data_IF_479778462007
#
_entry.id   IF_479778462007
#
_cell.length_a   1.000
_cell.length_b   1.000
_cell.length_c   1.000
_cell.angle_alpha   90.00
_cell.angle_beta   90.00
_cell.angle_gamma   90.00
#
_symmetry.space_group_name_H-M   'P 1'
#
loop_
_entity.id
_entity.type
_entity.pdbx_description
1 polymer ?
#
# COMPACT_ATOMS: atom_id res chain seq x y z
N UNK A 1 -11.25 6.17 -93.98
CA UNK A 1 -12.10 6.53 -93.35
C UNK A 1 -11.95 5.77 -91.81
N UNK A 2 -11.05 6.57 -90.62
CA UNK A 2 -10.37 5.80 -89.83
C UNK A 2 -11.00 6.72 -88.79
N UNK A 3 -11.74 6.72 -87.35
CA UNK A 3 -12.55 7.53 -86.55
C UNK A 3 -11.35 7.55 -85.42
N UNK A 4 -10.63 7.88 -84.60
CA UNK A 4 -10.26 7.76 -83.62
C UNK A 4 -10.89 8.18 -82.40
N UNK A 5 -10.70 7.33 -80.87
CA UNK A 5 -10.83 7.95 -80.00
C UNK A 5 -10.41 8.24 -78.84
N UNK A 6 -10.24 9.22 -78.53
CA UNK A 6 -9.55 9.78 -77.08
C UNK A 6 -10.24 8.88 -76.00
N UNK A 7 -8.50 8.66 -75.70
CA UNK A 7 -8.62 8.01 -74.05
C UNK A 7 -8.54 9.19 -73.13
N UNK A 8 -9.74 9.35 -72.07
CA UNK A 8 -9.02 10.43 -71.10
C UNK A 8 -8.62 9.75 -70.26
N UNK A 9 -7.58 9.96 -69.71
CA UNK A 9 -6.64 9.17 -67.89
C UNK A 9 -7.70 9.65 -67.31
N UNK A 10 -8.21 9.18 -66.01
CA UNK A 10 -8.61 10.01 -64.67
C UNK A 10 -7.42 10.03 -64.01
N UNK A 11 -7.10 10.82 -63.14
CA UNK A 11 -6.17 10.96 -62.26
C UNK A 11 -6.88 10.47 -60.58
N UNK A 12 -6.86 9.41 -60.21
CA UNK A 12 -7.16 9.00 -58.50
C UNK A 12 -6.40 10.20 -57.88
N UNK A 13 -7.05 11.03 -57.01
CA UNK A 13 -6.51 11.41 -56.06
C UNK A 13 -6.43 10.80 -54.62
N UNK A 14 -5.36 9.73 -54.43
CA UNK A 14 -5.12 9.00 -52.93
C UNK A 14 -5.12 10.24 -51.82
N UNK A 15 -6.28 10.75 -51.18
CA UNK A 15 -5.98 11.18 -50.33
C UNK A 15 -5.29 10.60 -48.73
N UNK A 16 -3.96 11.07 -48.41
CA UNK A 16 -3.44 10.16 -47.15
C UNK A 16 -3.65 10.61 -46.16
N UNK A 17 -4.63 9.12 -45.25
CA UNK A 17 -5.38 9.32 -44.44
C UNK A 17 -4.27 9.97 -43.04
N UNK A 18 -4.41 10.92 -42.74
CA UNK A 18 -3.93 11.28 -41.18
C UNK A 18 -3.74 10.71 -40.05
N UNK A 19 -2.73 9.78 -40.07
CA UNK A 19 -3.07 9.15 -38.40
C UNK A 19 -3.04 10.11 -37.50
N UNK A 20 -3.63 10.66 -37.06
CA UNK A 20 -3.39 11.05 -35.49
C UNK A 20 -3.62 9.65 -34.21
N UNK A 21 -2.55 9.50 -34.00
CA UNK A 21 -2.07 9.31 -33.10
C UNK A 21 -2.47 10.05 -31.14
N UNK A 22 -3.67 9.57 -30.82
CA UNK A 22 -4.38 9.91 -30.06
C UNK A 22 -3.33 10.21 -28.99
N UNK A 23 -2.69 10.81 -28.26
CA UNK A 23 -2.30 10.82 -26.81
C UNK A 23 -3.34 10.59 -25.49
N UNK A 24 -3.15 9.26 -25.43
CA UNK A 24 -3.96 8.71 -24.48
C UNK A 24 -3.65 9.44 -23.15
N UNK A 25 -4.94 10.51 -22.83
CA UNK A 25 -5.23 11.86 -21.83
C UNK A 25 -5.02 11.09 -20.92
N UNK A 26 -3.93 11.19 -20.02
CA UNK A 26 -3.74 10.54 -18.70
C UNK A 26 -5.28 11.21 -17.53
N UNK A 27 -5.36 9.96 -17.90
CA UNK A 27 -6.82 9.87 -16.35
C UNK A 27 -6.49 10.32 -15.74
N UNK A 28 -7.64 11.14 -14.92
CA UNK A 28 -7.35 11.84 -13.65
C UNK A 28 -7.39 10.90 -12.57
N UNK A 29 -6.56 11.13 -11.71
CA UNK A 29 -6.78 10.24 -10.47
C UNK A 29 -7.83 9.66 -9.91
N UNK A 30 -8.36 8.84 -9.55
CA UNK A 30 -9.91 8.57 -9.05
C UNK A 30 -9.49 8.49 -7.21
N UNK A 31 -8.31 8.34 -6.99
CA UNK A 31 -7.95 8.27 -5.58
C UNK A 31 -6.32 8.94 -5.40
N UNK A 32 -5.71 9.99 -4.78
CA UNK A 32 -4.35 10.31 -4.18
C UNK A 32 -4.23 9.35 -3.21
N UNK A 33 -5.01 9.23 -1.84
CA UNK A 33 -4.48 8.69 -0.86
C UNK A 33 -4.93 7.42 -0.66
N UNK A 34 -4.34 6.08 -0.27
CA UNK A 34 -4.87 5.00 -0.26
C UNK A 34 -5.14 4.69 1.54
N UNK A 35 -5.95 4.32 1.91
CA UNK A 35 -6.24 3.42 3.16
C UNK A 35 -5.90 2.03 3.20
N UNK A 36 -5.46 1.48 3.97
CA UNK A 36 -5.52 -0.11 3.77
C UNK A 36 -5.68 -0.40 5.42
N UNK A 37 -6.89 -1.07 5.94
CA UNK A 37 -7.21 -1.14 7.70
C UNK A 37 -7.11 -2.47 7.83
N UNK A 38 -6.54 -2.62 8.69
CA UNK A 38 -6.13 -3.82 9.35
C UNK A 38 -7.32 -4.53 10.06
N UNK A 39 -6.89 -5.04 11.37
CA UNK A 39 -7.99 -5.87 12.21
C UNK A 39 -8.85 -4.67 13.05
N UNK A 40 -10.12 -4.59 13.04
CA UNK A 40 -10.33 -3.72 13.72
C UNK A 40 -10.74 -2.38 12.98
N UNK A 41 -10.67 -1.94 11.65
CA UNK A 41 -11.12 -1.08 10.43
C UNK A 41 -11.24 -1.73 9.55
N UNK A 42 -12.56 -1.80 9.38
CA UNK A 42 -13.35 -2.92 8.10
C UNK A 42 -13.94 -1.19 7.42
N UNK A 43 -14.06 -0.06 7.81
CA UNK A 43 -14.66 0.82 7.01
C UNK A 43 -14.27 1.94 7.58
N UNK A 44 -14.22 3.25 6.62
CA UNK A 44 -13.33 4.69 7.25
C UNK A 44 -15.30 5.53 7.07
N UNK A 45 -14.98 5.58 8.81
CA UNK A 45 -16.08 6.84 8.90
C UNK A 45 -16.13 8.59 8.10
N UNK A 46 -16.97 9.01 7.90
CA UNK A 46 -16.80 10.46 7.37
C UNK A 46 -16.61 10.26 5.85
N UNK A 47 -16.58 9.14 5.22
CA UNK A 47 -16.29 9.21 3.71
C UNK A 47 -17.40 9.93 2.99
N UNK A 48 -17.68 10.55 2.46
CA UNK A 48 -18.76 11.25 1.52
C UNK A 48 -18.50 10.69 0.00
N UNK A 49 -19.60 10.82 -0.37
CA UNK A 49 -20.05 10.29 -1.78
C UNK A 49 -18.87 8.77 -2.01
N UNK A 50 -19.36 7.98 -0.82
CA UNK A 50 -18.38 6.85 -0.92
C UNK A 50 -19.41 5.85 -2.09
N UNK A 51 -18.35 5.26 -2.55
CA UNK A 51 -18.82 3.86 -3.18
C UNK A 51 -17.72 3.08 -3.43
N UNK A 52 -18.43 1.68 -3.85
CA UNK A 52 -17.78 0.57 -4.05
C UNK A 52 -17.24 0.19 -5.39
N UNK A 53 -15.96 -0.48 -5.61
CA UNK A 53 -15.40 -0.60 -6.94
C UNK A 53 -14.92 -1.70 -7.22
N UNK A 54 -14.93 -2.68 -7.95
CA UNK A 54 -14.28 -3.89 -7.97
C UNK A 54 -12.88 -3.81 -9.04
N UNK A 55 -11.97 -3.78 -8.75
CA UNK A 55 -10.52 -3.62 -9.65
C UNK A 55 -9.87 -4.83 -9.60
N UNK A 56 -9.99 -5.47 -10.85
CA UNK A 56 -9.13 -6.30 -11.55
C UNK A 56 -8.00 -5.80 -12.20
N UNK A 57 -6.75 -7.00 -11.70
CA UNK A 57 -5.43 -6.79 -11.46
C UNK A 57 -4.50 -7.54 -12.03
N UNK A 58 -3.49 -7.84 -13.35
CA UNK A 58 -2.74 -8.58 -13.72
C UNK A 58 -2.52 -9.30 -12.89
N UNK A 59 -2.32 -9.85 -11.30
CA UNK A 59 -2.13 -10.27 -9.57
C UNK A 59 -3.11 -11.42 -9.11
N UNK A 60 -4.46 -10.87 -10.12
CA UNK A 60 -5.74 -11.59 -9.60
C UNK A 60 -6.45 -10.53 -8.64
N UNK A 61 -7.78 -10.63 -7.99
CA UNK A 61 -8.43 -10.05 -7.05
C UNK A 61 -7.59 -9.24 -5.54
N UNK A 62 -8.25 -7.56 -5.38
CA UNK A 62 -7.64 -7.39 -4.13
C UNK A 62 -8.26 -8.44 -3.01
N UNK A 63 -8.20 -8.34 -1.98
CA UNK A 63 -9.02 -8.59 -1.03
C UNK A 63 -10.19 -8.04 -0.77
N UNK A 64 -10.58 -7.19 -1.19
CA UNK A 64 -11.95 -6.49 -1.24
C UNK A 64 -12.19 -5.78 -2.18
N UNK A 65 -13.98 -5.32 -2.36
CA UNK A 65 -14.16 -4.29 -3.03
C UNK A 65 -13.61 -3.05 -2.06
N UNK A 66 -12.42 -1.87 -2.95
CA UNK A 66 -12.21 -0.92 -2.71
C UNK A 66 -13.61 0.24 -2.48
N UNK A 67 -13.18 0.73 -1.53
CA UNK A 67 -14.39 2.12 -1.59
C UNK A 67 -13.71 3.39 -1.82
N UNK A 68 -14.43 3.80 -3.10
CA UNK A 68 -13.42 5.39 -3.15
C UNK A 68 -14.55 6.29 -2.57
N UNK A 69 -14.06 7.15 -2.19
CA UNK A 69 -14.93 8.12 -1.70
C UNK A 69 -14.34 9.73 -1.28
N UNK A 70 -14.97 10.93 -0.63
CA UNK A 70 -13.94 12.26 -0.36
C UNK A 70 -14.09 12.14 0.93
N UNK A 71 -12.94 11.91 1.66
CA UNK A 71 -12.36 12.29 3.23
C UNK A 71 -11.75 13.40 3.35
N UNK A 72 -12.50 14.49 4.19
CA UNK A 72 -11.40 15.90 4.09
C UNK A 72 -11.28 16.55 2.88
N UNK A 73 -12.11 16.42 2.23
CA UNK A 73 -11.56 17.14 0.99
C UNK A 73 -10.73 15.97 -0.38
N UNK A 74 -10.51 15.52 0.36
CA UNK A 74 -9.58 14.63 -1.00
C UNK A 74 -10.11 13.07 -1.08
N UNK A 75 -9.67 13.00 -2.16
CA UNK A 75 -10.00 11.58 -2.90
C UNK A 75 -9.17 10.39 -2.36
N UNK A 76 -10.53 9.77 -1.60
CA UNK A 76 -9.35 8.48 -0.76
C UNK A 76 -10.00 7.55 -1.49
N UNK A 77 -9.06 6.51 -1.85
CA UNK A 77 -9.25 4.25 -1.09
C UNK A 77 -9.36 4.02 -0.56
N UNK A 78 -10.13 3.06 -0.12
CA UNK A 78 -10.24 2.31 1.35
C UNK A 78 -10.15 0.76 1.19
N UNK A 79 -9.26 0.09 1.66
CA UNK A 79 -9.37 -1.52 1.52
C UNK A 79 -9.43 -1.70 2.97
N UNK A 80 -10.15 -2.92 2.96
CA UNK A 80 -10.12 -3.98 4.24
C UNK A 80 -9.01 -5.32 3.74
N UNK A 81 -7.85 -4.81 4.36
CA UNK A 81 -6.61 -5.67 4.20
C UNK A 81 -6.92 -7.13 4.51
N UNK A 82 -7.76 -8.01 5.48
CA UNK A 82 -8.28 -9.04 5.68
C UNK A 82 -9.51 -9.75 5.22
N UNK A 83 -10.18 -8.29 4.03
CA UNK A 83 -11.68 -8.75 3.63
C UNK A 83 -12.41 -7.79 4.92
N UNK A 84 -13.79 -7.87 4.61
CA UNK A 84 -15.07 -7.92 5.94
C UNK A 84 -15.22 -8.62 6.00
N UNK A 85 -15.23 -8.95 7.81
CA UNK A 85 -15.52 -10.28 8.45
C UNK A 85 -13.79 -10.88 8.57
N UNK A 86 -12.73 -10.39 8.46
CA UNK A 86 -12.02 -10.72 8.73
C UNK A 86 -11.73 -12.38 8.26
N UNK A 87 -11.79 -12.54 6.54
CA UNK A 87 -11.75 -14.00 6.55
C UNK A 87 -10.83 -14.04 5.73
N UNK A 88 -9.55 -13.40 5.51
CA UNK A 88 -8.30 -14.13 4.68
C UNK A 88 -7.14 -13.80 5.96
N UNK A 89 -6.93 -14.99 6.29
CA UNK A 89 -5.24 -15.07 6.76
C UNK A 89 -4.48 -14.04 6.45
N UNK A 90 -3.18 -13.66 7.18
CA UNK A 90 -2.27 -12.82 6.76
C UNK A 90 -1.23 -13.21 5.35
N UNK A 91 -1.25 -14.87 5.53
CA UNK A 91 -0.76 -15.08 4.56
C UNK A 91 -0.88 -15.47 2.90
N UNK A 92 -2.46 -15.54 3.09
CA UNK A 92 -3.75 -15.52 2.32
C UNK A 92 -3.87 -14.32 1.41
N UNK A 93 -3.54 -12.94 1.79
CA UNK A 93 -3.47 -11.84 1.78
C UNK A 93 -2.33 -11.76 0.10
N UNK A 94 -3.56 -11.77 -0.76
CA UNK A 94 -3.04 -10.80 -1.84
C UNK A 94 -2.68 -9.32 -2.12
N UNK A 95 -1.51 -9.66 -1.44
CA UNK A 95 -0.73 -7.83 -1.25
C UNK A 95 -0.25 -6.90 -2.48
N UNK A 96 0.35 -8.21 -3.53
CA UNK A 96 0.36 -7.46 -4.73
C UNK A 96 -0.75 -7.33 -5.56
N UNK A 97 -1.74 -7.72 -5.86
CA UNK A 97 -3.44 -7.16 -5.92
C UNK A 97 -4.10 -6.16 -5.22
N UNK A 98 -3.74 -5.84 -3.87
CA UNK A 98 -4.46 -4.57 -3.44
C UNK A 98 -3.18 -3.05 -3.05
N UNK A 99 -1.81 -3.79 -3.40
CA UNK A 99 -1.33 -2.03 -3.89
C UNK A 99 -1.11 -1.87 -5.30
N UNK A 100 -1.16 -3.19 -6.38
CA UNK A 100 -0.98 -2.68 -7.63
C UNK A 100 -2.68 -2.29 -8.19
N UNK A 101 -3.48 -2.54 -7.20
CA UNK A 101 -5.28 -1.64 -7.48
C UNK A 101 -5.41 -0.33 -6.97
N UNK A 102 -4.41 -0.34 -5.91
CA UNK A 102 -4.22 1.59 -5.15
C UNK A 102 -3.18 1.97 -6.74
N UNK A 103 -2.52 1.52 -6.97
CA UNK A 103 -1.53 1.76 -8.36
C UNK A 103 -2.41 2.54 -9.32
N UNK A 104 -3.67 1.58 -9.83
CA UNK A 104 -4.33 1.64 -11.17
C UNK A 104 -5.35 2.90 -10.69
N UNK A 105 -5.38 2.91 -9.42
CA UNK A 105 -6.62 4.19 -8.97
C UNK A 105 -5.92 5.19 -8.90
N UNK A 106 -4.42 5.49 -9.20
CA UNK A 106 -3.74 6.63 -9.21
C UNK A 106 -3.27 7.23 -7.59
N UNK A 107 -3.19 6.22 -6.65
CA UNK A 107 -3.20 6.73 -5.58
C UNK A 107 -0.96 6.60 -5.45
N UNK A 108 -1.30 7.58 -4.29
CA UNK A 108 0.71 8.37 -4.57
C UNK A 108 0.89 8.11 -3.14
N UNK A 109 -0.14 7.78 -2.16
CA UNK A 109 0.33 7.30 -0.83
C UNK A 109 -0.64 6.59 0.06
N UNK A 110 0.33 5.64 0.55
CA UNK A 110 -0.67 4.92 1.49
C UNK A 110 -0.26 4.72 2.97
N UNK A 111 -1.74 5.15 3.70
CA UNK A 111 -1.50 5.02 4.93
C UNK A 111 -1.97 3.44 5.64
N UNK A 112 -1.23 2.87 5.92
CA UNK A 112 -1.58 1.54 6.46
C UNK A 112 -2.01 1.71 7.80
N UNK A 113 -3.09 0.66 8.56
CA UNK A 113 -3.24 0.86 10.17
C UNK A 113 -2.81 -1.04 10.32
N UNK A 114 -2.27 -1.11 11.39
CA UNK A 114 -2.05 -2.55 11.67
C UNK A 114 -2.36 -2.54 13.32
N UNK A 115 -3.08 -3.61 14.16
CA UNK A 115 -3.10 -3.97 15.24
C UNK A 115 -1.39 -4.97 15.39
N UNK A 116 -0.98 -4.75 16.67
CA UNK A 116 0.22 -5.02 16.84
C UNK A 116 0.71 -5.27 18.69
N UNK A 117 1.52 -6.31 18.92
CA UNK A 117 2.23 -6.45 20.16
C UNK A 117 3.19 -5.30 20.18
N UNK A 118 3.08 -5.61 21.36
CA UNK A 118 4.27 -4.37 21.91
C UNK A 118 5.10 -5.54 22.21
N UNK A 119 6.82 -5.46 22.38
CA UNK A 119 8.04 -6.18 22.96
C UNK A 119 8.65 -4.93 24.11
N UNK A 120 8.06 -4.03 24.10
CA UNK A 120 8.60 -2.70 24.90
C UNK A 120 7.52 -2.38 25.76
N UNK A 121 8.27 -2.41 27.51
CA UNK A 121 7.50 -2.20 28.45
C UNK A 121 6.82 -0.68 28.74
N UNK A 122 7.52 0.49 28.11
CA UNK A 122 7.14 1.53 27.52
C UNK A 122 6.60 2.12 26.73
N UNK A 123 5.75 1.11 25.72
CA UNK A 123 4.70 0.85 24.57
C UNK A 123 3.70 -0.01 25.00
N UNK A 124 2.86 0.90 25.62
CA UNK A 124 1.92 0.44 26.65
C UNK A 124 0.70 0.03 25.35
N UNK A 125 -0.17 -0.81 25.52
CA UNK A 125 -1.47 -0.92 25.21
C UNK A 125 -2.50 0.31 24.91
N UNK A 126 -3.16 0.50 23.84
CA UNK A 126 -3.86 1.67 23.39
C UNK A 126 -3.11 2.79 22.77
N UNK A 127 -1.69 3.17 23.14
CA UNK A 127 -0.55 3.75 22.05
C UNK A 127 -0.38 3.59 20.93
N UNK A 128 0.02 4.36 19.92
CA UNK A 128 0.43 3.89 18.45
C UNK A 128 1.94 4.34 18.01
N UNK A 129 2.54 3.47 17.55
CA UNK A 129 3.82 3.23 16.89
C UNK A 129 3.67 3.83 15.56
N UNK A 130 4.69 5.41 14.84
CA UNK A 130 4.44 4.75 13.80
C UNK A 130 6.42 4.61 13.40
N UNK A 131 5.75 3.26 12.91
CA UNK A 131 7.04 2.25 12.29
C UNK A 131 8.11 2.84 11.45
N UNK A 132 9.35 3.12 11.73
CA UNK A 132 10.44 3.46 10.55
C UNK A 132 11.08 2.44 9.81
N UNK A 133 10.68 1.44 10.57
CA UNK A 133 12.06 0.08 10.47
C UNK A 133 11.25 -1.09 10.34
N UNK A 134 11.52 -2.19 9.40
CA UNK A 134 11.09 -3.17 9.48
C UNK A 134 11.93 -4.15 9.58
N UNK A 135 11.85 -5.43 10.23
CA UNK A 135 12.43 -7.05 10.48
C UNK A 135 11.58 -8.11 9.78
N UNK A 136 11.93 -8.31 8.84
CA UNK A 136 11.04 -9.39 8.15
C UNK A 136 11.47 -10.94 7.99
N UNK A 137 10.54 -11.39 9.03
CA UNK A 137 10.42 -12.83 9.79
C UNK A 137 9.42 -13.73 8.96
N UNK A 138 8.55 -13.10 7.54
CA UNK A 138 7.88 -13.50 6.87
C UNK A 138 8.62 -14.91 5.52
N UNK A 139 7.70 -15.92 5.41
CA UNK A 139 8.29 -17.06 4.71
C UNK A 139 7.96 -17.23 3.26
N UNK A 140 6.60 -17.27 2.88
CA UNK A 140 6.03 -17.62 1.84
C UNK A 140 5.12 -16.13 1.27
N UNK A 141 5.51 -15.27 1.47
CA UNK A 141 4.97 -14.23 0.85
C UNK A 141 5.16 -13.24 -0.46
N UNK A 142 4.48 -13.43 -1.53
CA UNK A 142 4.89 -12.73 -2.64
C UNK A 142 5.24 -11.34 -2.11
N UNK A 143 6.82 -11.39 -2.12
CA UNK A 143 6.78 -9.43 -2.17
C UNK A 143 7.71 -8.80 -2.77
N UNK A 144 7.61 -9.19 -4.33
CA UNK A 144 7.72 -8.31 -5.27
C UNK A 144 6.76 -8.61 -6.48
N UNK A 145 6.83 -7.80 -7.44
CA UNK A 145 5.84 -7.22 -8.52
C UNK A 145 7.16 -7.77 -9.70
N UNK A 146 7.97 -7.87 -10.08
CA UNK A 146 9.09 -8.59 -10.39
C UNK A 146 9.49 -9.67 -10.63
N UNK A 147 10.22 -10.13 -11.38
CA UNK A 147 10.44 -11.44 -12.04
C UNK A 147 9.76 -11.60 -13.91
N UNK A 148 9.68 -13.07 -14.00
CA UNK A 148 9.25 -13.41 -15.37
C UNK A 148 10.25 -12.29 -16.57
N UNK A 149 11.29 -12.44 -16.24
CA UNK A 149 12.09 -11.58 -17.57
C UNK A 149 12.24 -10.16 -17.39
N UNK A 150 12.07 -9.52 -16.05
CA UNK A 150 12.12 -8.12 -15.62
C UNK A 150 13.20 -8.37 -13.87
N UNK A 151 14.02 -7.72 -13.64
CA UNK A 151 15.38 -8.01 -12.80
C UNK A 151 15.00 -6.24 -12.08
N UNK A 152 14.83 -6.05 -10.97
CA UNK A 152 14.95 -4.58 -10.42
C UNK A 152 15.01 -5.33 -9.06
N UNK A 153 16.53 -4.09 -8.40
CA UNK A 153 17.03 -4.29 -7.13
C UNK A 153 16.24 -2.34 -6.25
N UNK A 154 15.61 -2.34 -6.05
CA UNK A 154 14.60 -1.21 -5.17
C UNK A 154 15.39 -1.16 -3.67
N UNK A 155 16.15 0.37 -3.29
CA UNK A 155 16.38 0.83 -2.95
C UNK A 155 15.53 0.61 -1.36
N UNK A 156 15.92 0.08 -0.08
CA UNK A 156 15.12 -0.34 0.59
C UNK A 156 15.67 -0.28 2.20
N UNK A 157 16.53 0.54 2.56
CA UNK A 157 17.44 0.75 3.54
C UNK A 157 16.20 2.02 4.62
N UNK A 158 15.33 2.79 4.20
CA UNK A 158 14.47 3.35 4.73
C UNK A 158 13.33 3.01 4.21
N UNK A 159 12.35 2.09 4.67
CA UNK A 159 11.21 1.36 3.94
C UNK A 159 9.80 2.21 4.10
N UNK A 160 9.81 3.12 4.93
CA UNK A 160 9.01 4.10 4.91
C UNK A 160 9.19 5.24 4.22
N UNK A 161 8.44 6.24 4.01
CA UNK A 161 8.10 7.37 3.51
C UNK A 161 8.34 8.53 4.74
N UNK A 162 9.64 9.41 5.41
CA UNK A 162 9.46 10.10 6.13
C UNK A 162 8.91 11.15 6.35
N UNK A 163 8.07 11.92 5.33
CA UNK A 163 7.63 13.17 4.82
C UNK A 163 5.74 12.47 5.57
N UNK A 164 5.16 11.28 4.94
CA UNK A 164 4.31 10.29 5.33
C UNK A 164 4.38 10.07 7.04
N UNK A 165 5.22 10.00 7.45
CA UNK A 165 5.33 9.06 8.70
C UNK A 165 4.99 10.06 9.83
N UNK A 166 5.91 11.37 9.56
CA UNK A 166 5.81 13.06 9.92
C UNK A 166 4.44 13.17 10.33
N UNK A 167 3.86 13.23 9.23
CA UNK A 167 2.24 13.85 9.05
C UNK A 167 1.38 12.69 10.09
N UNK A 168 1.70 11.47 10.15
CA UNK A 168 0.71 10.55 10.87
C UNK A 168 1.36 10.49 12.44
N UNK A 169 2.41 11.05 12.36
CA UNK A 169 2.88 11.24 13.79
C UNK A 169 2.31 12.81 14.85
N UNK A 170 2.45 13.38 13.71
CA UNK A 170 1.71 15.12 14.19
C UNK A 170 0.50 14.94 14.41
N UNK A 171 -0.52 14.24 13.45
CA UNK A 171 -1.82 13.72 13.01
C UNK A 171 -1.90 13.37 14.68
N UNK A 172 -1.23 12.21 15.43
CA UNK A 172 -1.37 11.11 16.89
C UNK A 172 -1.38 12.23 17.70
N UNK A 173 -0.37 13.20 17.63
CA UNK A 173 0.19 14.42 18.35
C UNK A 173 -1.87 15.37 18.82
N UNK A 174 -2.23 15.69 17.39
CA UNK A 174 -3.40 16.63 17.28
C UNK A 174 -4.40 16.07 18.05
N UNK A 175 -4.36 14.68 17.95
CA UNK A 175 -5.59 13.93 18.57
C UNK A 175 -5.87 13.50 20.01
N UNK A 176 -4.50 13.92 20.42
CA UNK A 176 -4.25 13.41 22.20
C UNK A 176 -3.91 12.20 21.74
N UNK A 177 -3.47 11.14 21.17
CA UNK A 177 -3.15 9.85 21.27
C UNK A 177 -1.28 9.96 21.49
N UNK A 178 -1.32 9.09 22.25
CA UNK A 178 -0.10 8.86 22.61
C UNK A 178 1.02 8.21 21.85
N UNK A 179 2.05 8.73 21.08
CA UNK A 179 2.48 8.43 20.09
C UNK A 179 3.91 7.95 19.81
N UNK A 180 4.67 7.08 19.30
CA UNK A 180 6.04 6.79 19.65
C UNK A 180 6.44 6.76 17.58
N UNK A 181 7.12 7.65 17.68
CA UNK A 181 7.36 8.57 16.43
C UNK A 181 8.62 7.79 15.54
N UNK A 182 8.80 6.50 16.14
CA UNK A 182 9.92 6.05 15.51
C UNK A 182 9.85 4.01 16.13
N UNK A 183 10.38 3.08 15.66
CA UNK A 183 10.84 1.53 16.20
C UNK A 183 10.59 0.70 14.93
N UNK A 184 11.46 -0.34 14.97
CA UNK A 184 11.19 -1.41 14.44
C UNK A 184 9.72 -2.24 14.54
N UNK A 185 9.24 -2.46 13.27
CA UNK A 185 8.33 -3.21 13.88
C UNK A 185 8.76 -4.52 12.77
N UNK A 186 8.81 -5.89 13.57
CA UNK A 186 8.84 -7.29 13.11
C UNK A 186 7.80 -7.88 12.41
N UNK A 187 8.06 -8.17 11.46
CA UNK A 187 6.52 -8.86 10.86
C UNK A 187 6.61 -10.41 10.72
N UNK A 188 6.34 -11.67 11.19
CA UNK A 188 6.06 -12.35 11.39
C UNK A 188 5.20 -13.24 10.61
N UNK A 189 5.27 -14.42 9.83
CA UNK A 189 3.84 -15.15 9.20
C UNK A 189 2.84 -15.08 9.58
N UNK A 190 2.72 -15.67 10.78
CA UNK A 190 1.00 -15.60 11.45
C UNK A 190 0.59 -16.83 10.46
N UNK A 191 -0.49 -17.70 11.27
CA UNK A 191 -1.71 -16.72 11.73
C UNK A 191 -1.45 -17.27 13.06
N UNK A 192 -0.19 -18.37 13.83
CA UNK A 192 -0.17 -18.27 15.04
C UNK A 192 0.16 -16.95 15.42
N UNK A 193 0.54 -16.23 16.96
CA UNK A 193 1.14 -15.81 17.98
C UNK A 193 2.44 -16.44 18.18
N UNK A 194 3.35 -15.46 18.65
CA UNK A 194 5.08 -15.94 19.27
C UNK A 194 4.64 -17.13 20.16
N UNK A 195 5.69 -18.01 20.63
CA UNK A 195 5.88 -18.25 20.79
C UNK A 195 6.86 -17.52 22.10
N UNK A 196 6.84 -18.02 23.92
CA UNK A 196 7.08 -17.50 24.68
C UNK A 196 8.92 -17.20 24.56
N UNK A 197 9.82 -18.28 23.75
CA UNK A 197 11.34 -18.19 23.32
C UNK A 197 11.46 -16.97 22.22
N UNK A 198 10.28 -17.01 21.13
CA UNK A 198 10.49 -16.21 20.24
C UNK A 198 10.01 -14.93 20.37
N UNK A 199 9.12 -14.20 21.13
CA UNK A 199 8.83 -13.15 22.19
C UNK A 199 10.55 -13.04 22.60
N UNK A 200 11.22 -13.31 23.78
CA UNK A 200 12.21 -13.59 24.16
C UNK A 200 13.15 -12.87 23.33
N UNK A 201 13.67 -13.77 22.35
CA UNK A 201 14.71 -13.47 21.25
C UNK A 201 14.27 -11.73 20.42
N UNK A 202 13.21 -12.03 20.11
CA UNK A 202 12.88 -10.24 19.84
C UNK A 202 13.05 -9.35 20.47
N UNK A 203 12.41 -9.38 21.90
CA UNK A 203 12.97 -8.35 22.91
C UNK A 203 14.52 -8.31 23.28
N UNK A 204 15.59 -9.29 22.92
CA UNK A 204 16.86 -9.17 23.53
C UNK A 204 17.35 -8.05 21.76
N UNK A 205 16.60 -8.61 20.86
CA UNK A 205 17.11 -7.85 19.63
C UNK A 205 16.76 -6.31 19.13
N UNK A 206 15.89 -5.85 20.65
CA UNK A 206 15.18 -4.87 20.79
C UNK A 206 13.97 -4.23 19.76
N UNK A 207 13.56 -5.15 19.47
CA UNK A 207 12.44 -4.70 18.66
C UNK A 207 11.18 -4.01 19.34
N UNK A 208 11.10 -3.13 18.62
CA UNK A 208 9.30 -2.51 18.99
C UNK A 208 7.82 -2.73 18.87
N UNK A 209 8.04 -3.53 17.75
CA UNK A 209 6.69 -4.14 18.06
C UNK A 209 6.07 -5.27 17.04
N UNK A 210 5.53 -6.23 17.00
CA UNK A 210 5.51 -6.97 16.59
C UNK A 210 3.99 -7.81 15.33
N UNK A 211 4.23 -7.61 14.57
CA UNK A 211 2.32 -7.96 13.74
C UNK A 211 3.42 -8.78 12.61
N UNK A 212 1.84 -8.96 11.18
CA UNK A 212 2.01 -9.91 10.63
C UNK A 212 2.28 -9.46 9.11
N UNK A 213 1.75 -7.98 8.51
CA UNK A 213 1.48 -7.80 7.75
C UNK A 213 2.12 -6.75 6.85
N UNK A 214 2.57 -5.49 7.79
CA UNK A 214 3.24 -4.23 7.05
C UNK A 214 4.37 -4.73 6.09
N UNK A 215 5.63 -5.63 6.15
CA UNK A 215 6.91 -5.07 5.43
C UNK A 215 6.31 -5.50 3.95
N UNK A 216 5.60 -6.74 3.77
CA UNK A 216 5.14 -7.47 2.28
C UNK A 216 4.49 -5.62 2.01
N UNK A 217 3.22 -4.93 2.28
CA UNK A 217 3.01 -3.79 1.83
C UNK A 217 4.22 -2.75 1.67
N UNK A 218 4.99 -2.59 2.24
CA UNK A 218 6.04 -1.39 2.36
C UNK A 218 6.55 -1.57 1.35
N UNK A 219 7.53 -3.01 0.73
CA UNK A 219 8.35 -3.73 -0.44
C UNK A 219 7.54 -3.26 -1.22
N UNK A 220 5.94 -3.75 -1.57
CA UNK A 220 5.23 -3.36 -2.80
C UNK A 220 5.00 -1.72 -3.22
N UNK A 221 4.50 -1.55 -2.06
CA UNK A 221 4.59 0.35 -1.86
C UNK A 221 5.81 1.00 -2.76
N UNK A 222 6.51 0.27 -2.22
CA UNK A 222 8.28 1.10 -2.70
C UNK A 222 8.39 0.66 -4.33
N UNK A 223 8.53 -0.40 -4.68
CA UNK A 223 8.36 -1.04 -5.92
C UNK A 223 7.29 -0.12 -7.43
N UNK A 224 6.35 0.03 -6.47
CA UNK A 224 4.83 0.95 -6.86
C UNK A 224 5.35 2.46 -7.15
N UNK A 225 6.12 2.85 -6.40
CA UNK A 225 6.47 4.25 -6.55
C UNK A 225 5.54 5.04 -5.51
N UNK A 226 4.52 4.35 -4.42
CA UNK A 226 3.98 4.78 -3.49
C UNK A 226 4.57 5.36 -2.26
N UNK A 227 4.64 6.14 -1.74
CA UNK A 227 4.54 6.60 -0.36
C UNK A 227 3.83 5.46 0.74
N UNK A 228 4.37 5.08 1.22
CA UNK A 228 3.85 4.10 2.72
C UNK A 228 4.23 4.58 3.78
N UNK A 229 3.42 4.34 4.54
CA UNK A 229 3.73 4.94 6.10
C UNK A 229 2.62 4.09 7.09
N UNK A 230 2.71 3.83 7.86
CA UNK A 230 1.81 2.66 8.77
C UNK A 230 1.66 3.16 10.21
N UNK A 231 0.77 3.16 11.02
CA UNK A 231 0.10 3.50 12.51
C UNK A 231 -0.01 1.87 12.75
N UNK A 232 1.26 1.84 13.45
CA UNK A 232 0.45 0.56 14.23
C UNK A 232 0.38 0.73 15.67
N UNK A 233 -1.11 0.07 15.52
CA UNK A 233 -1.88 0.01 16.95
C UNK A 233 -1.59 -1.02 18.25
N UNK A 234 -0.68 -0.45 18.95
CA UNK A 234 -0.46 -1.37 20.49
C UNK A 234 -2.03 -1.75 21.33
N UNK A 235 -2.38 -3.29 21.01
CA UNK A 235 -3.22 -3.67 21.55
C UNK A 235 -2.64 -4.83 22.77
N UNK A 236 -1.90 -5.12 22.77
CA UNK A 236 -1.13 -6.03 24.05
C UNK A 236 0.20 -5.90 24.20
N UNK A 237 0.92 -6.72 25.00
CA UNK A 237 2.46 -6.48 25.06
C UNK A 237 3.08 -8.19 24.60
N UNK A 238 2.62 -8.70 23.08
CA UNK A 238 2.83 -10.09 22.90
C UNK A 238 2.75 -11.01 23.99
N UNK A 239 3.30 -12.02 24.33
CA UNK A 239 3.16 -13.26 25.24
C UNK A 239 4.52 -13.21 26.64
N UNK A 240 5.07 -12.01 26.32
CA UNK A 240 6.12 -12.07 27.15
C UNK A 240 6.11 -11.21 28.64
N UNK A 241 5.07 -10.40 29.01
CA UNK A 241 4.59 -9.66 30.06
C UNK A 241 4.21 -10.69 31.14
N UNK A 242 4.89 -10.66 32.42
CA UNK A 242 4.39 -11.69 33.52
C UNK A 242 3.02 -11.06 34.10
N UNK A 243 2.99 -9.87 33.80
CA UNK A 243 1.60 -9.55 34.55
C UNK A 243 0.14 -9.47 33.77
N UNK A 244 0.84 -10.03 32.28
CA UNK A 244 -0.29 -10.02 31.10
C UNK A 244 -0.28 -11.41 30.31
N UNK A 245 -0.93 -12.07 32.07
CA UNK A 245 -0.75 -13.96 30.76
C UNK A 245 -1.24 -13.65 29.79
N UNK A 246 -0.78 -14.66 28.79
CA UNK A 246 -1.41 -14.75 27.36
C UNK A 246 -3.02 -13.85 27.29
N UNK A 247 -2.79 -13.16 26.50
CA UNK A 247 -3.59 -12.18 26.27
C UNK A 247 -4.85 -12.69 25.52
N UNK A 248 -5.57 -12.62 26.36
CA UNK A 248 -7.06 -13.30 26.04
C UNK A 248 -7.98 -12.41 24.94
N UNK A 249 -8.39 -13.17 23.84
CA UNK A 249 -9.11 -12.87 22.81
C UNK A 249 -9.97 -10.96 23.06
N UNK A 250 -10.59 -11.17 24.23
CA UNK A 250 -11.33 -10.73 24.30
C UNK A 250 -10.96 -9.26 25.18
N UNK A 251 -9.99 -9.35 25.64
CA UNK A 251 -8.37 -8.30 25.75
C UNK A 251 -8.06 -7.48 24.58
N UNK A 252 -7.63 -8.02 23.58
CA UNK A 252 -7.63 -7.40 22.42
C UNK A 252 -8.43 -7.09 21.45
N UNK A 253 -9.96 -7.92 21.92
CA UNK A 253 -11.23 -7.05 21.31
C UNK A 253 -11.14 -5.34 22.15
N UNK A 254 -11.23 -5.27 23.26
CA UNK A 254 -11.67 -4.22 23.54
C UNK A 254 -10.71 -3.26 23.28
N UNK A 255 -9.47 -2.98 23.45
CA UNK A 255 -8.59 -2.48 22.97
C UNK A 255 -7.90 -2.05 21.38
N UNK A 256 -8.74 -3.18 20.62
CA UNK A 256 -8.96 -2.93 19.32
C UNK A 256 -9.79 -2.25 19.16
N UNK A 257 -10.54 -2.22 20.17
CA UNK A 257 -12.03 -1.57 19.41
C UNK A 257 -11.62 -0.08 19.42
N UNK A 258 -11.20 0.50 21.23
CA UNK A 258 -11.12 1.87 21.20
C UNK A 258 -9.75 2.64 20.29
N UNK A 259 -8.90 1.37 19.59
CA UNK A 259 -7.90 1.68 18.79
C UNK A 259 -8.04 2.03 17.83
N UNK A 260 -9.13 1.22 16.89
CA UNK A 260 -9.73 1.18 15.73
C UNK A 260 -10.43 2.74 15.65
N UNK A 261 -11.35 3.28 16.98
CA UNK A 261 -12.03 4.83 16.54
C UNK A 261 -11.02 6.25 16.43
N UNK A 262 -9.92 5.77 17.74
CA UNK A 262 -8.76 6.54 17.48
C UNK A 262 -8.01 6.46 16.17
N UNK A 263 -7.69 5.40 15.35
CA UNK A 263 -6.84 5.72 14.09
C UNK A 263 -7.85 6.19 13.30
N UNK A 264 -9.96 6.08 13.36
CA UNK A 264 -10.46 6.73 12.48
C UNK A 264 -10.15 8.63 12.92
N UNK A 265 -9.91 8.97 13.74
CA UNK A 265 -10.01 10.90 14.17
C UNK A 265 -8.26 10.20 13.58
N UNK A 266 -7.19 10.27 13.58
CA UNK A 266 -5.79 9.98 13.35
C UNK A 266 -5.55 10.24 11.94
N UNK A 267 -6.16 9.21 11.15
CA UNK A 267 -6.71 9.02 9.76
C UNK A 267 -7.27 10.48 8.99
N UNK A 268 -8.15 11.19 9.71
CA UNK A 268 -8.96 12.08 9.17
C UNK A 268 -8.05 12.93 8.96
N UNK A 269 -7.91 13.47 10.53
CA UNK A 269 -6.59 14.41 10.33
C UNK A 269 -5.46 14.30 9.39
N UNK A 270 -4.42 13.85 10.12
CA UNK A 270 -3.71 13.08 8.94
C UNK A 270 -3.85 13.18 7.34
N UNK A 271 -5.29 13.13 6.55
CA UNK A 271 -5.74 13.52 5.17
C UNK A 271 -5.67 14.46 5.06
N UNK A 272 -6.57 15.61 6.16
CA UNK A 272 -6.33 17.20 6.40
C UNK A 272 -5.44 18.03 5.79
N UNK A 273 -4.14 17.05 6.90
CA UNK A 273 -2.75 17.84 6.74
C UNK A 273 -1.79 17.38 5.96
N UNK A 274 -2.41 16.50 5.05
CA UNK A 274 -1.47 15.81 3.82
C UNK A 274 -1.41 16.84 2.83
N UNK A 275 0.30 17.67 2.69
CA UNK A 275 0.70 17.78 1.20
C UNK A 275 -0.07 17.92 0.06
N UNK A 276 -0.20 19.18 -0.36
CA UNK A 276 -0.59 19.00 -1.97
C UNK A 276 0.52 17.83 -3.08
N UNK A 277 1.85 18.48 -2.62
CA UNK A 277 2.89 18.09 -3.44
C UNK A 277 3.86 17.02 -2.37
N UNK A 278 4.33 15.97 -3.34
CA UNK A 278 5.11 15.28 -2.60
C UNK A 278 6.47 15.46 -3.24
N UNK A 279 7.17 16.00 -1.81
CA UNK A 279 8.60 16.12 -2.09
C UNK A 279 10.02 15.06 -1.53
N UNK A 280 9.11 13.99 -0.97
CA UNK A 280 9.88 12.97 -1.14
C UNK A 280 10.61 12.00 -2.30
N UNK A 281 11.11 10.95 -2.05
CA UNK A 281 11.87 10.52 -3.42
C UNK A 281 10.95 9.22 -3.72
N UNK A 282 10.05 8.75 -2.84
CA UNK A 282 9.41 8.01 -2.91
C UNK A 282 9.08 7.53 -4.67
N UNK A 283 8.29 8.59 -5.18
CA UNK A 283 7.84 8.64 -6.50
C UNK A 283 8.78 8.27 -7.56
N UNK A 284 10.22 8.03 -7.42
CA UNK A 284 11.33 8.16 -8.63
C UNK A 284 12.10 6.82 -7.89
N UNK A 285 11.38 5.79 -6.72
CA UNK A 285 11.68 4.62 -6.92
C UNK A 285 12.81 3.81 -7.29
N UNK A 286 12.09 3.87 -8.61
CA UNK A 286 12.32 2.68 -10.07
C UNK A 286 13.64 3.44 -11.08
N UNK A 287 13.61 4.38 -10.48
CA UNK A 287 14.63 5.39 -11.77
C UNK A 287 16.06 4.77 -11.83
N UNK A 288 16.40 4.22 -11.08
CA UNK A 288 17.99 3.53 -11.04
C UNK A 288 17.95 2.42 -10.41
N UNK A 289 16.76 1.59 -10.56
CA UNK A 289 16.28 0.28 -9.77
C UNK A 289 16.28 -0.99 -10.95
N UNK A 290 15.99 -0.39 -12.01
CA UNK A 290 15.94 -1.41 -13.06
C UNK A 290 17.42 -2.09 -13.67
N UNK A 291 17.25 -3.52 -13.39
CA UNK A 291 18.35 -4.14 -14.07
C UNK A 291 18.59 -4.50 -15.48
N UNK A 292 17.39 -5.15 -15.93
CA UNK A 292 16.94 -5.78 -16.94
C UNK A 292 17.11 -4.55 -17.94
N UNK A 293 17.85 -4.78 -19.44
CA UNK A 293 17.71 -3.82 -20.45
C UNK A 293 16.18 -3.90 -20.73
N UNK A 294 15.35 -3.00 -20.63
CA UNK A 294 13.71 -2.70 -21.16
C UNK A 294 13.78 -3.28 -22.41
N UNK A 295 14.72 -3.68 -24.01
CA UNK A 295 14.44 -3.69 -24.66
C UNK A 295 14.25 -5.57 -25.12
N UNK A 296 14.59 -6.20 -23.66
CA UNK A 296 13.90 -7.63 -23.99
C UNK A 296 13.66 -7.87 -23.11
N UNK A 297 13.04 -7.39 -22.29
CA UNK A 297 11.53 -7.86 -21.59
C UNK A 297 10.47 -8.01 -22.64
N UNK A 298 10.08 -9.24 -21.68
CA UNK A 298 8.99 -9.77 -22.57
C UNK A 298 7.20 -9.04 -22.67
N UNK A 299 7.01 -8.81 -23.63
CA UNK A 299 5.49 -8.54 -23.74
C UNK A 299 4.63 -8.35 -23.30
N UNK A 300 4.59 -9.56 -22.66
CA UNK A 300 3.33 -9.96 -21.25
C UNK A 300 4.09 -9.19 -19.99
N UNK A 301 5.03 -9.56 -19.48
CA UNK A 301 5.66 -8.63 -18.58
C UNK A 301 5.60 -7.04 -18.15
N UNK A 302 5.90 -6.56 -19.60
CA UNK A 302 5.67 -5.38 -19.84
C UNK A 302 4.46 -4.73 -19.57
N UNK A 303 3.22 -5.28 -20.09
CA UNK A 303 2.20 -5.36 -20.37
C UNK A 303 1.23 -5.81 -18.70
N UNK A 304 1.71 -6.49 -17.94
CA UNK A 304 1.24 -7.22 -16.97
C UNK A 304 1.78 -5.77 -15.69
N UNK A 305 3.06 -5.25 -16.05
CA UNK A 305 3.55 -4.20 -14.88
C UNK A 305 3.57 -2.74 -15.44
N UNK A 306 2.28 -2.53 -16.63
CA UNK A 306 1.98 -0.97 -17.22
C UNK A 306 2.36 0.20 -16.29
N UNK A 307 1.43 -0.31 -15.12
CA UNK A 307 0.98 0.65 -14.24
C UNK A 307 2.31 0.99 -13.09
N UNK A 308 3.34 0.28 -13.18
CA UNK A 308 4.43 0.61 -12.45
C UNK A 308 5.67 1.12 -12.95
N UNK A 309 5.86 0.13 -13.96
CA UNK A 309 7.32 0.87 -15.00
C UNK A 309 6.71 1.68 -17.06
N UNK A 310 5.63 2.02 -16.93
CA UNK A 310 5.08 2.41 -17.89
C UNK A 310 5.77 3.65 -18.22
N UNK A 311 6.28 4.73 -17.32
CA UNK A 311 6.61 5.67 -17.70
C UNK A 311 8.33 5.14 -18.01
N UNK A 312 9.23 4.08 -17.67
CA UNK A 312 9.87 3.89 -17.88
C UNK A 312 10.81 2.56 -19.40
N UNK A 313 9.21 2.71 -19.58
CA UNK A 313 9.20 2.11 -21.34
C UNK A 313 8.71 3.38 -22.40
N UNK A 314 9.16 4.17 -22.44
CA UNK A 314 9.07 5.11 -24.07
C UNK A 314 9.70 4.83 -25.30
#
# INVERSE_FOLDING_TARGET
VATRKFFQTGKTNMAAKKNTRSKSAKREPQATVGIIGGSGLYSMGGLTDAREIKVKTPFGDPSDAIVLGTLEGKRVAFLARHGRGHRILPSEINYRANVYAMKLLGVERIISVSAVGSLKEDLKPGEFLVADQFFDRTKDRKSTFFGDGLVAHVAFAHPTCGQLSSVLADACVHEAIMVHRRGTYICIEGPQFSTLAEAEVNRQLRFEVIGMTNVTEAKLAREAEICYATIAMITDYDCWHPEHESVTTSQIIATLTQNAENSQKVLRTAVRELPSERTCKCGSALQHSLVTDLKIVPKKTKKRLAAIIGKYIS
#
